data_IF_908174394593
#
_entry.id   IF_908174394593
#
_cell.length_a   1.000
_cell.length_b   1.000
_cell.length_c   1.000
_cell.angle_alpha   90.00
_cell.angle_beta   90.00
_cell.angle_gamma   90.00
#
_symmetry.space_group_name_H-M   'P 1'
#
loop_
_entity.id
_entity.type
_entity.pdbx_description
1 polymer ?
#
# COMPACT_ATOMS: atom_id res chain seq x y z
N UNK A 1 22.48 22.28 39.49
CA UNK A 1 22.84 23.15 38.66
C UNK A 1 22.34 22.45 37.55
N UNK A 2 21.49 23.28 36.57
CA UNK A 2 20.98 23.04 35.85
C UNK A 2 21.38 23.51 33.99
N UNK A 3 21.27 22.21 33.12
CA UNK A 3 21.73 22.12 32.14
C UNK A 3 21.58 22.72 31.29
N UNK A 4 21.22 24.05 30.74
CA UNK A 4 20.40 23.99 29.80
C UNK A 4 21.36 23.71 27.90
N UNK A 5 20.78 22.89 27.51
CA UNK A 5 20.99 22.69 25.73
C UNK A 5 20.03 23.90 25.31
N UNK A 6 20.93 24.64 24.17
CA UNK A 6 20.56 24.87 23.22
C UNK A 6 20.12 24.44 21.60
N UNK A 7 18.66 25.00 21.39
CA UNK A 7 18.38 24.33 20.07
C UNK A 7 18.73 25.22 19.25
N UNK A 8 19.52 24.62 18.35
CA UNK A 8 20.02 25.38 17.44
C UNK A 8 18.54 25.38 16.13
N UNK A 9 18.32 26.72 15.43
CA UNK A 9 17.53 26.78 14.37
C UNK A 9 18.21 26.81 13.38
N UNK A 10 17.72 26.20 12.06
CA UNK A 10 17.94 26.75 10.74
C UNK A 10 18.22 24.90 10.17
N UNK A 11 17.55 24.07 8.96
CA UNK A 11 17.16 24.56 7.73
C UNK A 11 15.71 25.10 7.60
N UNK A 12 15.46 25.79 6.74
CA UNK A 12 13.86 25.83 6.43
C UNK A 12 14.00 26.41 5.16
N UNK A 13 13.16 26.05 3.65
CA UNK A 13 12.54 26.60 2.31
C UNK A 13 13.89 25.89 1.66
N UNK A 14 13.42 25.79 0.09
CA UNK A 14 12.23 26.18 -0.50
C UNK A 14 12.38 25.06 -1.50
N UNK A 15 11.22 24.09 -1.82
CA UNK A 15 10.33 24.77 -2.54
C UNK A 15 10.31 24.58 -3.87
N UNK A 16 10.69 23.65 -5.20
CA UNK A 16 9.77 23.64 -6.34
C UNK A 16 9.62 22.10 -6.56
N UNK A 17 8.33 22.04 -6.85
CA UNK A 17 8.11 22.77 -8.24
C UNK A 17 7.32 22.56 -9.38
N UNK A 18 6.85 21.29 -9.29
CA UNK A 18 5.91 20.25 -10.32
C UNK A 18 4.47 20.71 -9.64
N UNK A 19 3.91 21.18 -10.52
CA UNK A 19 2.40 21.47 -10.21
C UNK A 19 2.11 19.71 -11.19
N UNK A 20 2.26 18.51 -10.73
CA UNK A 20 1.54 17.65 -11.99
C UNK A 20 -0.08 18.10 -12.16
N UNK A 21 -0.10 18.57 -12.89
CA UNK A 21 -1.36 18.84 -13.50
C UNK A 21 -2.78 17.41 -13.07
N UNK A 22 -3.12 17.18 -12.35
CA UNK A 22 -4.12 16.20 -11.83
C UNK A 22 -5.24 16.68 -13.40
N UNK A 23 -5.36 15.83 -14.42
CA UNK A 23 -6.10 16.33 -15.54
C UNK A 23 -7.92 15.83 -14.12
N UNK A 24 -8.47 16.98 -13.71
CA UNK A 24 -9.81 16.86 -13.91
C UNK A 24 -10.75 16.33 -14.59
N UNK A 25 -10.56 14.91 -15.41
CA UNK A 25 -11.41 14.82 -16.40
C UNK A 25 -12.68 15.53 -16.96
N UNK A 26 -12.42 16.59 -17.38
CA UNK A 26 -13.31 17.36 -18.15
C UNK A 26 -14.66 17.02 -18.12
N UNK A 27 -15.32 17.48 -17.52
CA UNK A 27 -16.72 17.05 -16.89
C UNK A 27 -17.78 17.22 -18.20
N UNK A 28 -18.15 16.46 -18.48
CA UNK A 28 -19.20 16.42 -19.45
C UNK A 28 -20.68 17.27 -19.39
N UNK A 29 -21.49 17.70 -20.60
CA UNK A 29 -22.55 18.80 -20.37
C UNK A 29 -23.36 18.66 -19.75
N UNK A 30 -23.54 20.23 -18.98
CA UNK A 30 -24.43 20.87 -18.30
C UNK A 30 -25.78 19.99 -17.85
N UNK A 31 -26.15 18.91 -17.89
CA UNK A 31 -27.28 18.44 -16.57
C UNK A 31 -26.66 18.47 -15.17
N UNK A 32 -27.33 19.38 -13.98
CA UNK A 32 -26.95 19.49 -12.67
C UNK A 32 -26.71 18.10 -12.40
N UNK A 33 -25.43 17.37 -11.70
CA UNK A 33 -25.10 16.33 -11.40
C UNK A 33 -25.93 15.84 -10.24
N UNK A 34 -26.58 14.70 -10.01
CA UNK A 34 -27.17 14.36 -8.75
C UNK A 34 -26.25 14.72 -7.18
N UNK A 35 -26.62 15.39 -6.52
CA UNK A 35 -25.85 15.44 -5.62
C UNK A 35 -26.71 15.02 -4.16
N UNK A 36 -25.93 14.77 -3.17
CA UNK A 36 -25.86 14.45 -1.84
C UNK A 36 -25.29 14.64 -0.57
N UNK A 37 -25.52 15.88 0.05
CA UNK A 37 -25.45 16.07 1.48
C UNK A 37 -25.33 15.45 2.80
N UNK A 38 -24.31 14.45 3.33
CA UNK A 38 -25.13 14.32 4.10
C UNK A 38 -25.47 14.66 5.56
N UNK A 39 -24.86 15.78 5.69
CA UNK A 39 -25.65 17.23 6.98
C UNK A 39 -27.39 17.08 6.80
N UNK A 40 -27.65 16.68 5.66
CA UNK A 40 -29.17 16.96 4.95
C UNK A 40 -30.05 15.53 5.91
N UNK A 41 -29.21 14.45 6.21
CA UNK A 41 -29.68 13.44 6.99
C UNK A 41 -29.21 13.98 8.77
N UNK A 42 -28.64 14.71 9.18
CA UNK A 42 -28.38 15.11 10.80
C UNK A 42 -29.59 15.59 11.37
N UNK A 43 -29.82 14.69 12.50
CA UNK A 43 -31.34 15.29 13.01
C UNK A 43 -30.40 14.72 14.76
N UNK A 44 -31.19 15.88 15.36
CA UNK A 44 -30.77 15.71 17.33
C UNK A 44 -30.97 14.60 17.60
N UNK A 45 -30.89 13.43 17.44
CA UNK A 45 -30.88 12.00 17.54
C UNK A 45 -30.42 11.41 16.42
N UNK A 46 -29.98 11.66 15.11
CA UNK A 46 -29.18 10.28 14.47
C UNK A 46 -28.06 10.19 15.30
N UNK A 47 -27.75 9.16 15.32
CA UNK A 47 -25.69 9.06 15.37
C UNK A 47 -25.30 8.78 13.79
N UNK A 48 -23.97 9.08 14.08
CA UNK A 48 -22.98 9.53 12.99
C UNK A 48 -23.11 8.46 11.68
N UNK A 49 -23.55 6.72 12.31
CA UNK A 49 -23.36 5.69 11.53
C UNK A 49 -24.74 5.84 10.82
N UNK A 50 -26.07 6.51 11.35
CA UNK A 50 -27.30 6.47 10.85
C UNK A 50 -26.84 7.78 9.54
N UNK A 51 -26.48 8.39 10.07
CA UNK A 51 -26.40 9.53 8.92
C UNK A 51 -25.65 9.46 7.52
N UNK A 52 -24.24 8.95 7.87
CA UNK A 52 -23.25 8.34 6.94
C UNK A 52 -24.69 7.03 6.28
N UNK A 53 -24.91 5.97 6.58
CA UNK A 53 -25.49 5.12 6.08
C UNK A 53 -26.61 5.86 5.10
N UNK A 54 -27.36 6.22 5.54
CA UNK A 54 -28.98 7.15 4.73
C UNK A 54 -28.45 8.03 3.80
N UNK A 55 -26.91 8.70 3.93
CA UNK A 55 -26.39 9.49 2.96
C UNK A 55 -25.83 8.40 1.66
N UNK A 56 -25.11 7.21 1.97
CA UNK A 56 -24.89 6.16 1.14
C UNK A 56 -25.77 5.66 0.90
N UNK A 57 -26.87 5.46 1.20
CA UNK A 57 -28.08 5.01 0.44
C UNK A 57 -29.03 5.93 -0.53
N UNK A 58 -28.74 6.87 -0.09
CA UNK A 58 -29.08 8.09 -1.22
C UNK A 58 -28.45 8.24 -2.39
N UNK A 59 -27.09 7.93 -2.10
CA UNK A 59 -26.06 8.09 -3.17
C UNK A 59 -26.58 6.67 -4.57
N UNK A 60 -25.72 5.69 -3.73
CA UNK A 60 -26.36 4.37 -4.23
C UNK A 60 -27.68 4.48 -5.10
N UNK A 61 -28.96 5.25 -4.40
CA UNK A 61 -29.66 5.24 -5.27
C UNK A 61 -29.58 5.86 -6.92
N UNK A 62 -28.81 6.86 -6.54
CA UNK A 62 -28.91 7.63 -8.26
C UNK A 62 -28.01 7.12 -8.48
N UNK A 63 -26.63 6.59 -8.17
CA UNK A 63 -25.63 5.81 -8.84
C UNK A 63 -24.32 6.63 -9.83
N UNK A 64 -24.74 7.93 -9.50
CA UNK A 64 -23.89 8.98 -10.14
C UNK A 64 -23.78 10.03 -9.17
N UNK A 65 -23.00 11.15 -9.78
CA UNK A 65 -23.19 12.29 -9.29
C UNK A 65 -21.92 12.31 -7.39
N UNK A 66 -22.60 13.29 -7.20
CA UNK A 66 -21.55 13.31 -5.97
C UNK A 66 -22.09 13.31 -4.51
N UNK A 67 -21.63 12.47 -3.51
CA UNK A 67 -21.70 12.34 -1.91
C UNK A 67 -20.99 13.47 -1.50
N UNK A 68 -21.16 14.67 -0.87
CA UNK A 68 -20.36 15.31 0.43
C UNK A 68 -20.49 15.25 1.27
N UNK A 69 -19.90 14.69 2.39
CA UNK A 69 -19.66 14.78 3.71
C UNK A 69 -19.58 16.60 4.21
N UNK A 70 -20.27 16.57 5.52
CA UNK A 70 -19.87 17.82 6.28
C UNK A 70 -18.62 18.63 6.52
N UNK A 71 -18.58 19.53 6.36
CA UNK A 71 -17.37 19.90 5.97
C UNK A 71 -16.27 20.01 7.43
N UNK A 72 -15.19 19.48 7.12
CA UNK A 72 -14.23 19.45 8.63
C UNK A 72 -15.18 18.54 9.83
N UNK A 73 -16.29 18.00 9.01
CA UNK A 73 -16.94 17.22 10.56
C UNK A 73 -16.09 15.74 11.12
N UNK A 74 -16.41 15.46 11.94
CA UNK A 74 -16.25 14.49 12.89
C UNK A 74 -17.25 13.43 12.99
N UNK A 75 -16.97 12.27 12.23
CA UNK A 75 -18.35 11.44 12.24
C UNK A 75 -17.65 10.17 13.20
N UNK A 76 -18.56 10.33 14.33
CA UNK A 76 -17.64 8.85 15.35
C UNK A 76 -19.06 7.60 15.32
N UNK A 77 -18.33 6.57 14.62
CA UNK A 77 -19.42 5.71 14.52
C UNK A 77 -19.55 4.48 15.53
N UNK A 78 -18.47 4.56 16.93
CA UNK A 78 -18.24 3.66 18.03
C UNK A 78 -17.30 2.52 17.74
N UNK A 79 -17.91 1.90 18.36
CA UNK A 79 -17.17 0.21 18.59
C UNK A 79 -17.75 -0.72 17.39
N UNK A 80 -16.92 -1.15 16.43
CA UNK A 80 -17.23 -1.93 15.51
C UNK A 80 -16.79 -3.26 15.68
N UNK A 81 -17.76 -4.59 15.90
CA UNK A 81 -17.76 -6.10 16.26
C UNK A 81 -17.79 -7.05 15.56
N UNK A 82 -18.45 -7.42 14.52
CA UNK A 82 -19.50 -8.47 14.41
C UNK A 82 -18.87 -8.24 12.61
N UNK A 83 -19.08 -7.23 11.84
CA UNK A 83 -19.59 -7.02 10.56
C UNK A 83 -18.11 -6.55 9.81
N UNK A 84 -17.67 -7.32 8.57
CA UNK A 84 -16.91 -8.08 7.46
C UNK A 84 -16.81 -6.43 6.71
N UNK A 85 -17.98 -5.75 6.56
CA UNK A 85 -17.92 -4.67 5.78
C UNK A 85 -19.34 -3.68 7.16
N UNK A 86 -18.67 -1.92 6.99
CA UNK A 86 -19.70 -1.67 7.55
C UNK A 86 -20.67 -0.52 6.59
N UNK A 87 -20.03 -0.22 5.55
CA UNK A 87 -20.68 0.32 4.24
C UNK A 87 -20.27 -0.11 3.22
N UNK A 88 -21.15 -1.07 2.64
CA UNK A 88 -21.43 -1.88 1.33
C UNK A 88 -21.73 -0.79 0.14
N UNK A 89 -20.81 -0.57 -0.80
CA UNK A 89 -21.27 0.07 -1.69
C UNK A 89 -21.43 -0.38 -3.51
N UNK A 90 -22.05 -0.01 -4.07
CA UNK A 90 -22.10 -1.18 -5.00
C UNK A 90 -22.84 -0.17 -6.73
N UNK A 91 -22.51 -0.37 -7.24
CA UNK A 91 -23.04 0.21 -8.68
C UNK A 91 -23.11 1.19 -9.67
N UNK A 92 -21.46 2.22 -8.70
CA UNK A 92 -21.61 3.67 -8.71
C UNK A 92 -20.70 3.50 -10.20
N UNK A 93 -21.49 4.90 -11.01
CA UNK A 93 -20.30 5.40 -12.38
C UNK A 93 -20.77 6.99 -12.43
N UNK A 94 -19.11 7.18 -13.32
CA UNK A 94 -19.11 8.61 -12.88
C UNK A 94 -19.60 9.16 -11.46
N UNK A 95 -19.04 9.07 -10.19
CA UNK A 95 -19.30 9.41 -8.89
C UNK A 95 -18.17 9.95 -8.31
N UNK A 96 -18.42 10.75 -7.50
CA UNK A 96 -17.26 11.22 -6.70
C UNK A 96 -17.39 11.16 -5.07
N UNK A 97 -16.93 10.79 -4.09
CA UNK A 97 -17.01 10.86 -2.56
C UNK A 97 -16.36 11.75 -2.39
N UNK A 98 -16.67 13.00 -2.02
CA UNK A 98 -16.11 14.13 -1.70
C UNK A 98 -15.89 14.16 0.36
N UNK A 99 -14.93 13.80 0.73
CA UNK A 99 -14.88 13.74 2.12
C UNK A 99 -14.73 15.32 2.92
N UNK A 100 -14.56 16.07 2.05
CA UNK A 100 -14.76 17.42 2.35
C UNK A 100 -13.64 17.85 3.07
N UNK A 101 -12.80 16.95 3.65
CA UNK A 101 -12.32 17.42 5.13
C UNK A 101 -12.41 16.40 6.30
N UNK A 102 -13.68 15.81 6.04
CA UNK A 102 -14.08 15.39 7.07
C UNK A 102 -13.63 13.72 7.55
N UNK A 103 -13.38 13.92 9.00
CA UNK A 103 -12.99 12.95 9.53
C UNK A 103 -13.66 11.51 9.85
N UNK A 104 -13.86 10.48 9.58
CA UNK A 104 -15.29 9.12 9.82
C UNK A 104 -13.91 8.29 10.95
N UNK A 105 -14.34 8.31 12.59
CA UNK A 105 -13.55 8.10 13.55
C UNK A 105 -14.21 6.34 13.95
N UNK A 106 -13.71 5.23 14.55
CA UNK A 106 -14.18 3.80 14.49
C UNK A 106 -12.58 3.87 15.73
N UNK A 107 -13.18 2.30 16.72
CA UNK A 107 -12.75 1.49 17.39
C UNK A 107 -13.35 -0.02 16.85
N UNK A 108 -12.22 -0.47 16.54
CA UNK A 108 -12.34 -1.98 16.22
C UNK A 108 -12.13 -2.74 17.86
N UNK A 109 -13.06 -3.85 17.47
CA UNK A 109 -13.38 -4.85 18.81
C UNK A 109 -11.87 -5.51 18.45
N UNK A 110 -11.22 -6.18 19.56
CA UNK A 110 -9.96 -6.64 19.16
C UNK A 110 -10.08 -8.50 18.42
N UNK A 111 -9.58 -8.33 17.43
CA UNK A 111 -9.59 -9.40 16.52
C UNK A 111 -10.29 -9.60 15.76
N UNK A 112 -10.61 -7.96 15.36
CA UNK A 112 -12.20 -8.02 14.20
C UNK A 112 -11.30 -7.52 12.96
N UNK A 113 -11.33 -8.27 12.13
CA UNK A 113 -11.22 -7.21 10.62
C UNK A 113 -12.20 -6.99 9.99
N UNK A 114 -12.19 -5.52 9.88
CA UNK A 114 -13.75 -5.20 8.77
C UNK A 114 -13.40 -3.73 8.01
N UNK A 115 -14.42 -4.00 7.05
CA UNK A 115 -14.11 -2.92 6.05
C UNK A 115 -15.03 -1.30 6.26
N UNK A 116 -14.53 -0.57 6.64
CA UNK A 116 -15.32 1.01 6.48
C UNK A 116 -16.14 1.07 5.00
N UNK A 117 -15.47 1.30 4.12
CA UNK A 117 -15.76 1.70 2.83
C UNK A 117 -15.73 0.47 2.14
N UNK A 118 -16.74 0.12 1.11
CA UNK A 118 -16.21 -1.50 1.04
C UNK A 118 -17.68 -1.41 -1.03
N UNK A 119 -16.47 -1.17 -1.92
CA UNK A 119 -17.11 -0.56 -3.17
C UNK A 119 -17.09 -2.03 -4.15
N UNK A 120 -17.89 -1.49 -4.90
CA UNK A 120 -17.86 -2.80 -6.11
C UNK A 120 -19.04 -2.42 -7.06
N UNK A 121 -18.47 -3.61 -8.41
CA UNK A 121 -19.06 -2.42 -9.72
C UNK A 121 -19.56 -1.31 -9.68
N UNK A 122 -18.24 -0.59 -9.28
CA UNK A 122 -17.78 0.64 -9.50
C UNK A 122 -16.82 1.24 -11.01
N UNK A 123 -17.58 2.15 -11.74
CA UNK A 123 -16.83 2.84 -12.72
C UNK A 123 -16.86 3.91 -12.53
N UNK A 124 -15.09 5.14 -12.90
CA UNK A 124 -14.86 6.17 -13.00
C UNK A 124 -15.49 6.30 -11.39
N UNK A 125 -14.85 6.12 -10.62
CA UNK A 125 -15.47 6.24 -8.95
C UNK A 125 -13.61 7.49 -8.27
N UNK A 126 -13.87 8.67 -8.18
CA UNK A 126 -13.47 9.45 -7.45
C UNK A 126 -13.55 9.49 -5.52
N UNK A 127 -12.47 9.31 -5.26
CA UNK A 127 -12.76 9.71 -3.70
C UNK A 127 -11.33 10.52 -3.22
N UNK A 128 -12.19 11.60 -2.78
CA UNK A 128 -11.16 12.91 -2.12
C UNK A 128 -11.33 13.41 -0.76
N UNK A 129 -10.12 14.29 -0.26
CA UNK A 129 -10.29 14.86 0.82
C UNK A 129 -10.91 13.90 2.37
N UNK A 130 -11.00 12.74 2.02
CA UNK A 130 -11.15 11.94 2.97
C UNK A 130 -10.39 11.36 4.15
N UNK A 131 -10.77 11.51 5.65
CA UNK A 131 -9.79 11.02 6.54
C UNK A 131 -10.55 9.55 7.36
N UNK A 132 -9.82 8.91 7.44
CA UNK A 132 -10.28 8.01 8.37
C UNK A 132 -9.43 7.20 9.52
N UNK A 133 -9.98 7.06 11.12
CA UNK A 133 -9.01 6.64 11.91
C UNK A 133 -9.57 5.41 12.61
N UNK A 134 -9.06 4.53 13.09
CA UNK A 134 -9.49 3.70 13.77
C UNK A 134 -8.24 3.53 15.12
N UNK A 135 -9.39 3.63 16.79
CA UNK A 135 -8.95 4.29 17.70
C UNK A 135 -8.24 2.84 18.42
N UNK A 136 -8.22 1.72 18.35
CA UNK A 136 -7.83 0.37 18.45
C UNK A 136 -6.10 0.21 18.19
N UNK A 137 -5.97 -0.72 18.87
CA UNK A 137 -4.35 -0.95 18.16
C UNK A 137 -4.88 -1.89 17.34
N UNK A 138 -3.88 -1.89 16.19
CA UNK A 138 -4.13 -2.67 14.83
C UNK A 138 -2.77 -3.80 14.69
N UNK A 139 -2.98 -4.80 13.83
CA UNK A 139 -1.96 -5.57 13.58
C UNK A 139 -2.76 -6.10 12.38
N UNK A 140 -2.23 -7.58 12.13
CA UNK A 140 -2.70 -8.07 10.63
C UNK A 140 -3.71 -8.98 10.97
N UNK A 141 -3.96 -9.21 12.15
CA UNK A 141 -5.12 -10.07 12.21
C UNK A 141 -6.42 -9.02 12.79
N UNK A 142 -6.28 -7.96 12.96
CA UNK A 142 -6.51 -6.67 13.42
C UNK A 142 -6.85 -5.22 13.08
N UNK A 143 -8.16 -5.01 12.36
CA UNK A 143 -8.28 -3.35 12.71
C UNK A 143 -9.42 -2.81 10.99
N UNK A 144 -9.94 -1.35 10.94
CA UNK A 144 -10.19 -1.23 10.34
C UNK A 144 -9.66 -1.17 8.20
N UNK A 145 -9.75 -1.62 7.58
CA UNK A 145 -9.76 -1.50 5.79
C UNK A 145 -10.39 -0.20 5.99
N UNK A 146 -9.55 0.61 5.22
CA UNK A 146 -10.45 2.25 5.19
C UNK A 146 -11.44 1.93 4.00
N UNK A 147 -10.55 1.92 2.79
CA UNK A 147 -11.14 1.47 1.24
C UNK A 147 -11.12 0.23 0.74
N UNK A 148 -11.91 -0.18 0.98
CA UNK A 148 -12.06 -1.69 0.25
C UNK A 148 -12.77 -1.92 -1.19
N UNK A 149 -11.80 -1.87 -2.28
CA UNK A 149 -12.49 -2.33 -3.69
C UNK A 149 -12.15 -3.91 -4.16
N UNK A 150 -13.54 -4.34 -4.73
CA UNK A 150 -14.02 -5.53 -5.17
C UNK A 150 -14.35 -5.12 -6.29
N UNK A 151 -14.58 -6.41 -7.05
CA UNK A 151 -14.64 -7.02 -8.65
C UNK A 151 -16.30 -6.46 -8.88
N UNK A 152 -17.08 -7.28 -7.63
CA UNK A 152 -18.42 -7.54 -8.25
C UNK A 152 -18.47 -8.51 -9.31
N UNK A 153 -20.10 -8.25 -10.06
CA UNK A 153 -20.11 -8.99 -11.48
C UNK A 153 -20.05 -8.35 -12.25
N UNK A 154 -19.60 -6.88 -12.53
CA UNK A 154 -19.43 -6.13 -13.74
C UNK A 154 -18.16 -5.36 -13.62
N UNK A 155 -17.18 -5.81 -12.63
CA UNK A 155 -15.63 -5.52 -12.16
C UNK A 155 -15.52 -3.53 -11.45
N UNK A 156 -14.54 -3.70 -10.69
CA UNK A 156 -14.49 -2.32 -10.97
C UNK A 156 -13.55 -1.76 -11.59
N UNK A 157 -13.49 -0.01 -11.89
CA UNK A 157 -12.33 0.14 -12.37
C UNK A 157 -12.32 1.43 -12.41
N UNK A 158 -11.25 2.00 -13.20
CA UNK A 158 -10.51 3.72 -13.25
C UNK A 158 -11.24 4.85 -11.57
N UNK A 159 -10.44 4.28 -10.47
CA UNK A 159 -10.66 4.76 -9.16
C UNK A 159 -9.64 5.62 -9.00
N UNK A 160 -9.99 7.26 -9.23
CA UNK A 160 -9.45 8.16 -8.76
C UNK A 160 -8.96 8.50 -7.06
N UNK A 161 -8.12 8.72 -6.69
CA UNK A 161 -7.76 8.78 -4.78
C UNK A 161 -7.10 9.94 -4.88
N UNK A 162 -7.41 11.36 -3.87
CA UNK A 162 -6.82 12.34 -3.89
C UNK A 162 -7.02 12.60 -2.23
N UNK A 163 -5.89 13.83 -1.72
CA UNK A 163 -6.19 14.01 -0.26
C UNK A 163 -6.65 12.94 0.95
N UNK A 164 -6.11 11.72 0.90
CA UNK A 164 -6.78 10.53 2.00
C UNK A 164 -5.71 10.07 2.22
N UNK A 165 -6.64 10.39 3.82
CA UNK A 165 -5.68 9.87 5.13
C UNK A 165 -6.23 8.94 5.94
N UNK A 166 -5.15 7.41 5.91
CA UNK A 166 -5.79 6.53 7.08
C UNK A 166 -4.76 6.54 7.88
N UNK A 167 -5.16 6.78 9.35
CA UNK A 167 -4.00 6.49 10.32
C UNK A 167 -4.92 5.75 11.36
N UNK A 168 -3.57 4.97 11.81
CA UNK A 168 -4.25 3.53 12.72
C UNK A 168 -4.73 2.32 11.97
N UNK A 169 -5.09 1.89 10.68
CA UNK A 169 -5.75 1.45 10.20
C UNK A 169 -5.63 0.27 9.87
N UNK A 170 -5.90 -0.97 9.66
CA UNK A 170 -5.35 -2.36 8.73
C UNK A 170 -4.65 -2.34 7.67
N UNK A 171 -5.84 -1.51 6.74
CA UNK A 171 -5.07 -0.71 5.29
C UNK A 171 -5.82 0.55 5.11
N UNK A 172 -5.11 1.31 4.32
CA UNK A 172 -5.91 2.60 3.47
C UNK A 172 -6.32 2.32 2.39
N UNK A 173 -5.79 1.13 1.27
CA UNK A 173 -6.69 0.76 0.32
C UNK A 173 -6.47 -0.90 0.16
N UNK A 174 -7.15 -1.41 -0.17
CA UNK A 174 -7.03 -3.19 0.38
C UNK A 174 -8.07 -3.64 -1.30
N UNK A 175 -7.40 -4.08 -2.30
CA UNK A 175 -8.12 -4.86 -3.46
C UNK A 175 -7.93 -6.36 -3.26
N UNK A 176 -9.04 -6.60 -3.15
CA UNK A 176 -9.69 -7.95 -2.77
C UNK A 176 -11.07 -8.80 -3.72
N UNK A 177 -11.07 -10.26 -3.43
CA UNK A 177 -12.14 -10.68 -3.95
C UNK A 177 -12.13 -11.55 -5.38
N UNK A 178 -12.82 -12.41 -5.98
CA UNK A 178 -12.98 -13.28 -7.00
C UNK A 178 -12.54 -12.77 -7.92
N UNK A 179 -11.66 -13.33 -8.65
CA UNK A 179 -10.88 -13.58 -9.71
C UNK A 179 -11.76 -13.54 -11.02
N UNK A 180 -12.98 -14.03 -11.03
CA UNK A 180 -13.72 -13.92 -12.14
C UNK A 180 -13.91 -12.36 -12.95
N UNK A 181 -13.99 -11.19 -12.41
CA UNK A 181 -13.86 -10.49 -12.65
C UNK A 181 -12.76 -9.65 -11.88
N UNK A 182 -12.18 -8.19 -12.48
CA UNK A 182 -11.28 -7.71 -11.99
C UNK A 182 -11.53 -6.54 -11.07
N UNK A 183 -10.41 -5.68 -9.70
CA UNK A 183 -10.53 -4.31 -9.78
C UNK A 183 -9.32 -4.15 -10.30
N UNK A 184 -9.36 -2.51 -11.27
CA UNK A 184 -8.00 -2.43 -11.92
C UNK A 184 -8.05 -0.57 -11.95
N UNK A 185 -6.87 -0.14 -12.47
CA UNK A 185 -7.28 1.45 -12.73
C UNK A 185 -7.32 2.34 -11.72
N UNK A 186 -6.77 1.83 -10.44
CA UNK A 186 -6.58 2.60 -9.17
C UNK A 186 -5.55 3.53 -9.45
N UNK A 187 -6.14 5.21 -9.09
CA UNK A 187 -4.63 6.18 -9.63
C UNK A 187 -4.57 7.23 -8.26
N UNK A 188 -3.55 6.92 -7.30
CA UNK A 188 -3.39 7.66 -6.53
C UNK A 188 -2.66 9.03 -7.00
N UNK A 189 -3.71 10.04 -6.90
CA UNK A 189 -2.86 11.58 -6.70
C UNK A 189 -2.81 11.95 -5.31
N UNK A 190 -2.61 13.20 -5.42
CA UNK A 190 -1.70 14.36 -4.63
C UNK A 190 -2.14 13.71 -3.16
N UNK A 191 -1.30 13.66 -2.24
CA UNK A 191 -1.54 13.60 -0.76
C UNK A 191 -1.82 12.24 -0.26
N UNK A 192 -2.20 11.22 -0.78
CA UNK A 192 -2.66 9.55 -0.15
C UNK A 192 -1.22 9.34 0.87
N UNK A 193 -2.23 9.58 1.71
CA UNK A 193 -0.90 8.87 3.10
C UNK A 193 -1.38 8.17 4.26
N UNK A 194 -0.73 6.57 3.89
CA UNK A 194 -1.30 5.90 5.14
C UNK A 194 -0.09 5.99 6.51
N UNK A 195 -0.62 6.53 7.38
CA UNK A 195 -0.20 6.19 9.27
C UNK A 195 -0.32 5.50 10.28
N UNK A 196 0.65 4.70 10.52
CA UNK A 196 0.70 3.91 12.07
C UNK A 196 -0.29 3.10 11.01
N UNK A 197 -0.39 2.69 9.92
CA UNK A 197 -1.49 1.72 9.45
C UNK A 197 -0.40 -0.17 9.46
N UNK A 198 -1.13 -1.06 9.50
CA UNK A 198 -0.27 -2.20 8.89
C UNK A 198 -0.02 -2.10 7.57
N UNK A 199 -1.25 -2.07 6.80
CA UNK A 199 -0.79 -1.67 5.42
C UNK A 199 -1.08 -0.09 4.58
N UNK A 200 -0.59 0.23 3.80
CA UNK A 200 -0.78 1.60 2.96
C UNK A 200 -1.73 0.99 2.18
N UNK A 201 -1.15 -0.02 1.13
CA UNK A 201 -1.81 -0.56 -0.04
C UNK A 201 -1.29 -1.92 0.01
N UNK A 202 -2.65 -2.70 -0.18
CA UNK A 202 -2.83 -4.23 -0.01
C UNK A 202 -3.59 -4.56 -1.59
N UNK A 203 -3.18 -5.14 -2.90
CA UNK A 203 -3.74 -6.07 -3.77
C UNK A 203 -3.54 -7.60 -4.26
N UNK A 204 -5.13 -7.99 -3.41
CA UNK A 204 -4.63 -9.49 -3.39
C UNK A 204 -5.59 -10.27 -4.36
N UNK A 205 -4.75 -10.49 -5.42
CA UNK A 205 -5.47 -11.32 -6.46
C UNK A 205 -6.29 -10.01 -7.39
N UNK A 206 -6.01 -9.53 -7.32
CA UNK A 206 -6.55 -7.95 -7.34
C UNK A 206 -6.09 -6.85 -7.33
N UNK A 207 -6.85 -5.67 -8.43
CA UNK A 207 -6.36 -3.90 -8.40
C UNK A 207 -5.05 -4.26 -9.40
N UNK A 208 -5.50 -4.59 -11.08
CA UNK A 208 -4.45 -3.87 -11.77
C UNK A 208 -4.39 -2.77 -12.13
N UNK A 209 -3.45 -2.58 -12.83
CA UNK A 209 -2.71 -0.91 -13.30
C UNK A 209 -3.34 0.13 -12.24
N UNK A 210 -2.38 -0.12 -11.57
CA UNK A 210 -2.24 0.86 -10.09
C UNK A 210 -1.24 1.83 -10.60
N UNK A 211 -1.99 3.05 -9.98
CA UNK A 211 -0.64 4.22 -10.35
C UNK A 211 -0.66 5.25 -9.39
N UNK A 212 0.59 5.95 -9.26
CA UNK A 212 0.92 7.38 -8.72
C UNK A 212 1.47 7.50 -7.43
N UNK A 213 1.05 7.73 -6.09
CA UNK A 213 2.34 8.29 -5.35
C UNK A 213 1.68 8.08 -4.27
N UNK A 214 2.09 7.61 -2.97
CA UNK A 214 1.91 6.71 -1.39
C UNK A 214 2.66 7.50 -0.97
N UNK A 215 2.50 7.87 0.31
CA UNK A 215 3.18 8.38 1.66
C UNK A 215 2.83 7.18 2.47
N UNK A 216 3.73 6.72 3.36
CA UNK A 216 3.48 5.67 4.17
C UNK A 216 4.66 5.96 5.79
N UNK A 217 3.96 6.38 6.69
CA UNK A 217 5.01 6.81 7.96
C UNK A 217 4.31 6.49 9.15
N UNK A 218 5.45 5.42 9.45
CA UNK A 218 4.94 3.73 10.39
C UNK A 218 4.13 3.28 9.97
N UNK A 219 4.30 2.84 9.11
CA UNK A 219 3.18 1.37 8.71
C UNK A 219 4.68 0.37 8.77
N UNK A 220 3.99 -0.52 9.04
CA UNK A 220 4.74 -2.33 9.24
C UNK A 220 5.18 -2.48 7.79
N UNK A 221 3.92 -2.63 7.09
CA UNK A 221 4.09 -2.53 5.19
C UNK A 221 3.57 -1.45 4.43
N UNK A 222 4.67 -0.93 3.84
CA UNK A 222 3.67 0.21 2.79
C UNK A 222 3.00 -0.27 1.70
N UNK A 223 3.37 -1.94 1.23
CA UNK A 223 2.53 -2.20 -0.09
C UNK A 223 2.92 -4.06 0.36
N UNK A 224 1.98 -4.51 -0.19
CA UNK A 224 1.93 -5.76 -0.72
C UNK A 224 0.93 -5.67 -1.65
N UNK A 225 1.31 -6.98 -2.84
CA UNK A 225 0.64 -7.13 -4.08
C UNK A 225 1.02 -8.59 -4.40
N UNK A 226 0.21 -9.88 -4.89
CA UNK A 226 0.11 -10.67 -5.39
C UNK A 226 -0.70 -10.74 -6.97
N UNK A 227 -0.92 -11.90 -7.72
CA UNK A 227 -1.72 -11.79 -8.40
C UNK A 227 -2.42 -10.86 -9.07
N UNK A 228 -1.52 -9.50 -9.93
CA UNK A 228 -1.73 -8.36 -9.80
C UNK A 228 -0.88 -8.29 -11.52
N UNK A 229 -1.28 -7.05 -12.28
CA UNK A 229 -0.44 -6.70 -12.98
C UNK A 229 -0.48 -5.16 -13.44
N UNK A 230 0.65 -4.46 -13.75
CA UNK A 230 0.57 -3.15 -14.57
C UNK A 230 0.92 -2.42 -13.38
N UNK A 231 1.38 -2.68 -12.47
CA UNK A 231 1.85 -1.48 -11.25
C UNK A 231 2.53 -0.32 -12.08
N UNK A 232 2.23 0.92 -11.65
CA UNK A 232 3.53 2.38 -11.42
C UNK A 232 3.37 2.80 -10.54
N UNK A 233 4.15 2.60 -9.20
CA UNK A 233 4.19 2.99 -7.82
C UNK A 233 5.42 4.35 -7.51
N UNK A 234 5.74 5.55 -7.20
CA UNK A 234 6.33 6.19 -6.29
C UNK A 234 5.65 6.04 -4.28
N UNK A 235 6.44 5.08 -4.04
CA UNK A 235 6.33 5.16 -2.30
C UNK A 235 7.30 5.54 -1.17
N UNK A 236 6.92 6.74 -0.74
CA UNK A 236 7.66 7.76 0.27
C UNK A 236 7.51 6.92 1.65
N UNK A 237 8.40 5.96 2.06
CA UNK A 237 8.22 5.47 3.08
C UNK A 237 8.99 6.08 4.74
N UNK A 238 8.97 6.05 5.55
CA UNK A 238 9.26 7.20 6.40
C UNK A 238 8.79 5.97 7.99
N UNK A 239 9.91 5.70 8.92
CA UNK A 239 10.06 5.07 9.82
C UNK A 239 10.56 5.96 11.16
N UNK A 240 9.91 5.90 12.19
CA UNK A 240 10.68 6.61 13.33
C UNK A 240 11.22 5.44 13.90
N UNK A 241 11.82 4.48 13.80
CA UNK A 241 12.63 3.79 14.40
C UNK A 241 12.07 3.17 16.46
N UNK A 242 10.99 3.85 16.76
CA UNK A 242 10.20 3.75 17.87
C UNK A 242 8.49 2.84 17.51
N UNK A 243 7.92 2.64 16.44
CA UNK A 243 7.05 2.34 16.41
C UNK A 243 6.36 0.85 15.37
N UNK A 244 7.63 0.41 14.90
CA UNK A 244 7.64 -0.48 13.85
C UNK A 244 7.88 -1.96 14.50
N UNK A 245 7.27 -2.11 15.66
CA UNK A 245 7.29 -3.26 16.26
C UNK A 245 6.33 -4.56 15.59
N UNK A 246 7.22 -5.54 15.31
CA UNK A 246 6.65 -6.64 15.22
C UNK A 246 5.99 -6.64 13.57
N UNK A 247 5.61 -8.15 12.86
CA UNK A 247 4.79 -8.66 12.15
C UNK A 247 5.12 -8.66 10.34
N UNK A 248 5.88 -7.56 9.80
CA UNK A 248 6.41 -7.93 8.57
C UNK A 248 7.46 -8.05 8.23
N UNK A 249 7.88 -8.52 7.60
CA UNK A 249 8.74 -9.41 6.89
C UNK A 249 9.90 -8.70 6.26
N UNK A 250 9.32 -7.51 5.10
CA UNK A 250 9.53 -6.50 4.60
C UNK A 250 8.79 -5.39 4.60
N UNK A 251 9.02 -4.16 4.20
CA UNK A 251 8.04 -2.60 4.07
C UNK A 251 7.43 -3.21 2.56
N UNK A 252 8.17 -3.52 1.47
CA UNK A 252 6.97 -4.08 0.27
C UNK A 252 7.07 -5.35 0.00
N UNK A 253 6.28 -6.44 -0.50
CA UNK A 253 6.36 -7.21 -0.26
C UNK A 253 5.35 -7.30 -1.90
N UNK A 254 6.29 -8.08 -2.86
CA UNK A 254 5.83 -8.21 -4.35
C UNK A 254 5.59 -9.69 -4.35
N UNK A 255 4.78 -10.44 -4.43
CA UNK A 255 4.30 -11.64 -4.46
C UNK A 255 3.83 -12.53 -5.59
N UNK A 256 3.74 -13.77 -6.17
CA UNK A 256 2.76 -15.15 -6.32
C UNK A 256 2.51 -15.63 -5.72
N UNK A 257 1.46 -16.43 -6.00
CA UNK A 257 0.73 -17.09 -5.53
C UNK A 257 0.01 -18.58 -6.17
N UNK A 258 -0.80 -18.82 -6.67
CA UNK A 258 -1.68 -19.36 -7.90
C UNK A 258 -1.39 -18.69 -9.38
N UNK A 259 -1.62 -17.28 -9.03
CA UNK A 259 -1.87 -16.21 -10.06
C UNK A 259 -0.44 -16.08 -10.14
N UNK A 260 0.28 -14.92 -11.49
CA UNK A 260 1.05 -14.73 -11.56
C UNK A 260 1.35 -12.97 -11.15
N UNK A 261 2.32 -12.60 -10.94
CA UNK A 261 2.37 -10.94 -10.74
C UNK A 261 3.35 -10.63 -11.87
N UNK A 262 3.21 -9.29 -12.44
CA UNK A 262 3.48 -8.45 -14.08
C UNK A 262 3.59 -7.41 -13.72
N UNK A 263 5.21 -6.65 -14.74
CA UNK A 263 4.84 -5.73 -15.24
C UNK A 263 4.75 -4.78 -13.99
N UNK A 264 5.39 -4.64 -12.94
CA UNK A 264 5.43 -3.81 -11.49
C UNK A 264 6.76 -2.96 -11.64
N UNK A 265 6.25 -1.87 -11.84
CA UNK A 265 7.29 -0.99 -11.20
C UNK A 265 6.88 -0.31 -9.84
N UNK A 266 8.33 -0.20 -9.39
CA UNK A 266 8.21 0.80 -8.07
C UNK A 266 9.24 1.41 -8.15
N UNK A 267 9.10 3.03 -7.48
CA UNK A 267 9.90 3.79 -7.05
C UNK A 267 9.86 4.43 -5.81
N UNK A 268 10.94 3.82 -4.78
CA UNK A 268 10.91 3.49 -3.45
C UNK A 268 11.69 4.29 -2.16
N UNK A 269 11.32 5.64 -1.60
CA UNK A 269 12.29 6.32 -0.94
C UNK A 269 11.95 6.25 0.60
N UNK A 270 12.94 6.18 1.00
CA UNK A 270 13.49 5.72 2.39
C UNK A 270 14.00 6.72 3.14
N UNK A 271 13.43 7.19 4.30
CA UNK A 271 13.79 8.11 5.53
C UNK A 271 13.64 7.45 7.14
N UNK A 272 14.07 8.23 7.74
CA UNK A 272 13.87 8.13 9.22
C UNK A 272 15.35 6.18 9.61
N UNK A 273 14.47 5.68 9.88
CA UNK A 273 15.04 4.30 10.41
C UNK A 273 14.63 3.37 9.52
N UNK A 274 15.07 2.37 9.44
CA UNK A 274 14.82 0.91 8.51
C UNK A 274 13.63 0.23 9.32
N UNK A 275 12.92 -0.70 8.81
CA UNK A 275 12.06 -1.87 9.15
C UNK A 275 12.66 -2.52 10.66
N UNK A 276 11.91 -2.63 11.43
CA UNK A 276 12.32 -3.55 12.91
C UNK A 276 11.97 -4.91 12.51
N UNK A 277 12.03 -6.09 13.60
CA UNK A 277 12.16 -7.25 13.50
C UNK A 277 10.94 -7.73 14.07
N UNK A 278 9.82 -8.63 14.02
CA UNK A 278 9.44 -9.57 14.94
C UNK A 278 10.65 -10.63 15.37
N UNK A 279 10.65 -10.95 16.59
CA UNK A 279 11.19 -12.09 17.34
C UNK A 279 10.73 -13.32 16.97
N UNK A 280 10.74 -13.74 15.56
CA UNK A 280 10.63 -15.23 15.39
C UNK A 280 11.46 -16.34 16.70
N UNK A 281 10.82 -16.78 17.47
CA UNK A 281 10.92 -17.02 19.16
C UNK A 281 12.76 -17.47 19.32
N UNK A 282 13.22 -18.14 18.59
CA UNK A 282 14.62 -18.25 18.22
C UNK A 282 15.84 -17.93 17.01
N UNK A 283 15.23 -17.46 16.30
CA UNK A 283 16.25 -16.74 15.21
C UNK A 283 15.81 -15.04 14.57
N UNK A 284 17.19 -14.17 14.84
CA UNK A 284 17.14 -12.98 14.35
C UNK A 284 17.34 -12.91 12.80
N UNK A 285 16.79 -13.04 11.88
CA UNK A 285 16.41 -12.89 10.99
C UNK A 285 16.32 -11.86 10.00
N UNK A 286 16.53 -11.02 9.02
CA UNK A 286 16.43 -10.11 8.17
C UNK A 286 15.99 -10.83 6.64
N UNK A 287 15.29 -10.25 5.96
CA UNK A 287 13.99 -9.30 6.10
C UNK A 287 14.25 -8.21 5.59
N UNK A 288 13.91 -7.30 4.81
CA UNK A 288 13.87 -6.59 3.88
C UNK A 288 13.19 -5.05 3.73
N UNK A 289 14.20 -4.28 3.20
CA UNK A 289 13.00 -2.83 2.69
C UNK A 289 12.12 -3.26 1.41
N UNK A 290 12.51 -4.80 0.68
CA UNK A 290 11.11 -4.85 -0.23
C UNK A 290 12.07 -6.79 -0.62
N UNK A 291 10.65 -7.23 -0.54
CA UNK A 291 10.88 -9.12 -0.65
C UNK A 291 10.29 -9.10 -1.76
N UNK A 292 10.83 -9.85 -2.67
CA UNK A 292 10.53 -10.70 -3.36
C UNK A 292 9.58 -12.24 -3.56
N UNK A 293 8.56 -12.70 -3.61
CA UNK A 293 8.08 -13.57 -2.85
C UNK A 293 7.71 -14.99 -3.81
N UNK A 294 7.59 -15.96 -3.92
CA UNK A 294 6.82 -17.20 -4.41
C UNK A 294 5.95 -17.82 -2.93
N UNK A 295 4.82 -18.22 -3.05
CA UNK A 295 4.51 -19.29 -2.55
C UNK A 295 3.43 -20.34 -3.15
N UNK A 296 4.02 -21.55 -3.29
CA UNK A 296 2.82 -21.87 -4.28
C UNK A 296 1.71 -22.69 -3.39
N UNK A 297 0.31 -22.15 -3.30
CA UNK A 297 -0.81 -22.41 -2.93
C UNK A 297 -0.99 -23.84 -3.29
N UNK A 298 -0.99 -24.37 -3.66
CA UNK A 298 -0.91 -26.12 -4.39
C UNK A 298 -0.30 -27.10 -4.91
N UNK A 299 0.94 -26.45 -5.05
CA UNK A 299 2.12 -27.33 -5.95
C UNK A 299 2.58 -26.58 -7.12
N UNK A 300 1.22 -26.35 -7.62
CA UNK A 300 1.42 -25.94 -9.33
C UNK A 300 2.71 -24.52 -9.49
N UNK A 301 3.29 -24.55 -10.19
CA UNK A 301 4.33 -23.61 -10.34
C UNK A 301 3.66 -22.18 -10.79
N UNK A 302 3.83 -20.84 -10.36
CA UNK A 302 3.65 -19.64 -10.93
C UNK A 302 4.25 -19.10 -11.58
N UNK A 303 4.06 -17.46 -12.01
CA UNK A 303 5.07 -16.24 -12.51
C UNK A 303 5.53 -15.16 -11.56
N UNK A 304 6.95 -14.90 -11.40
CA UNK A 304 7.04 -13.00 -11.00
C UNK A 304 7.81 -12.83 -12.20
N UNK A 305 7.40 -12.07 -12.95
CA UNK A 305 7.71 -11.37 -14.35
C UNK A 305 8.31 -9.92 -14.56
N UNK A 306 8.70 -9.60 -15.02
CA UNK A 306 9.20 -7.85 -15.56
C UNK A 306 8.71 -6.95 -14.28
N UNK A 307 10.04 -7.15 -13.27
CA UNK A 307 9.61 -6.93 -12.11
C UNK A 307 10.27 -5.41 -11.82
N UNK A 308 10.75 -4.22 -11.92
CA UNK A 308 11.33 -3.45 -11.82
C UNK A 308 11.20 -2.27 -10.57
N UNK A 309 12.27 -1.73 -9.66
CA UNK A 309 11.99 -1.66 -8.55
C UNK A 309 13.48 -0.46 -8.21
N UNK A 310 13.47 0.78 -8.11
CA UNK A 310 14.11 1.34 -7.73
C UNK A 310 14.11 2.07 -6.29
N UNK A 311 15.19 1.95 -5.49
CA UNK A 311 15.12 1.42 -4.05
C UNK A 311 16.19 2.84 -3.58
N UNK A 312 15.96 4.55 -3.49
CA UNK A 312 16.61 5.51 -2.80
C UNK A 312 16.93 5.28 -1.38
N UNK A 313 17.56 5.35 -0.50
CA UNK A 313 17.76 5.27 0.73
C UNK A 313 18.74 6.36 1.29
N UNK A 314 18.35 7.50 2.04
CA UNK A 314 18.57 8.51 2.72
C UNK A 314 19.60 8.59 3.44
N UNK A 315 21.12 9.23 3.65
CA UNK A 315 22.42 8.95 3.95
C UNK A 315 22.42 8.87 5.49
N UNK A 316 21.37 9.58 5.62
CA UNK A 316 21.08 9.85 7.44
C UNK A 316 20.60 8.43 8.13
N UNK A 317 20.27 7.52 6.99
CA UNK A 317 18.95 6.45 7.56
C UNK A 317 19.53 5.66 9.07
N UNK A 318 18.76 5.35 9.74
CA UNK A 318 19.27 4.46 10.52
C UNK A 318 19.21 2.84 10.10
N UNK A 319 20.39 2.64 10.35
CA UNK A 319 19.81 0.58 10.24
C UNK A 319 20.41 0.08 11.18
N UNK A 320 19.30 -0.21 12.51
CA UNK A 320 19.72 -0.38 13.65
C UNK A 320 19.70 -2.19 13.70
N UNK A 321 19.10 -2.93 12.92
CA UNK A 321 19.23 -4.19 12.42
C UNK A 321 19.87 -4.98 11.36
N UNK A 322 20.22 -4.25 10.39
CA UNK A 322 21.57 -4.27 9.43
C UNK A 322 20.58 -5.01 8.33
N UNK A 323 19.43 -4.43 8.31
CA UNK A 323 18.11 -4.75 6.73
C UNK A 323 19.08 -5.35 5.87
N UNK A 324 18.06 -5.88 4.80
CA UNK A 324 18.38 -6.25 3.33
C UNK A 324 17.91 -5.41 2.56
N UNK A 325 19.10 -4.93 1.65
CA UNK A 325 18.08 -4.29 0.50
C UNK A 325 16.90 -4.95 -0.26
N UNK A 326 17.02 -6.43 -0.56
CA UNK A 326 16.02 -6.74 -1.15
C UNK A 326 16.13 -8.55 -0.64
N UNK A 327 15.05 -9.14 -0.37
CA UNK A 327 15.23 -10.67 -0.31
C UNK A 327 14.26 -11.28 -1.46
N UNK A 328 15.04 -12.17 -2.33
CA UNK A 328 14.46 -13.07 -3.18
C UNK A 328 14.24 -14.31 -2.42
N UNK A 329 13.13 -15.21 -2.25
CA UNK A 329 12.64 -16.36 -1.39
C UNK A 329 11.16 -16.77 -2.15
N UNK A 330 11.59 -17.98 -1.86
CA UNK A 330 10.37 -19.17 -2.01
C UNK A 330 10.03 -19.99 -1.27
N UNK A 331 8.44 -20.34 -0.74
CA UNK A 331 7.65 -20.96 0.49
C UNK A 331 7.42 -21.32 0.08
N UNK A 332 7.14 -22.69 0.61
CA UNK A 332 6.85 -23.76 0.64
C UNK A 332 5.24 -23.89 0.94
N UNK A 333 4.25 -24.53 0.54
CA UNK A 333 3.22 -24.80 1.73
C UNK A 333 3.29 -25.19 2.73
N UNK A 334 3.88 -25.41 3.47
CA UNK A 334 4.31 -25.65 5.21
C UNK A 334 4.48 -24.18 5.69
N UNK A 335 5.33 -23.31 5.05
CA UNK A 335 5.59 -21.57 5.29
C UNK A 335 7.17 -21.69 5.44
N UNK A 336 7.93 -23.46 5.05
CA UNK A 336 9.32 -23.41 5.03
C UNK A 336 10.20 -22.52 3.96
N UNK A 337 11.36 -22.52 4.14
CA UNK A 337 12.04 -21.34 2.86
C UNK A 337 12.30 -22.70 1.48
N UNK A 338 12.00 -23.03 0.99
CA UNK A 338 12.45 -23.76 -0.68
C UNK A 338 13.30 -23.46 -1.36
N UNK A 339 14.47 -24.01 -1.47
CA UNK A 339 16.00 -23.94 -1.55
C UNK A 339 16.34 -24.17 -3.31
N UNK A 340 15.24 -25.08 -3.93
CA UNK A 340 15.19 -25.02 -5.64
C UNK A 340 13.58 -25.39 -5.51
N UNK A 341 13.18 -24.58 -6.83
CA UNK A 341 11.84 -24.38 -6.87
C UNK A 341 11.16 -24.25 -8.35
N UNK A 342 9.98 -24.64 -8.55
CA UNK A 342 9.44 -25.37 -10.20
C UNK A 342 9.49 -23.78 -10.60
N UNK A 343 8.75 -22.58 -9.73
CA UNK A 343 8.46 -21.48 -9.69
C UNK A 343 9.48 -20.42 -10.85
N UNK A 344 8.72 -19.67 -11.89
CA UNK A 344 9.28 -18.68 -12.64
C UNK A 344 10.24 -18.17 -12.72
N UNK A 345 10.56 -17.21 -12.87
CA UNK A 345 11.58 -15.95 -12.19
C UNK A 345 11.72 -15.28 -13.81
N UNK A 346 11.92 -13.76 -14.19
CA UNK A 346 12.18 -13.45 -15.40
C UNK A 346 12.04 -12.19 -15.15
N UNK A 347 13.01 -11.45 -16.15
CA UNK A 347 12.78 -9.70 -15.83
C UNK A 347 13.07 -9.26 -14.51
N UNK A 348 13.97 -9.44 -13.61
CA UNK A 348 13.67 -8.75 -12.31
C UNK A 348 14.81 -7.47 -12.40
N UNK A 349 14.91 -6.40 -11.83
CA UNK A 349 16.01 -4.91 -11.75
C UNK A 349 15.48 -4.91 -10.67
N UNK A 350 16.27 -4.64 -9.73
CA UNK A 350 16.37 -4.15 -8.46
C UNK A 350 18.03 -2.84 -8.01
N UNK A 351 17.72 -1.62 -8.80
CA UNK A 351 18.38 -0.35 -8.38
C UNK A 351 18.20 0.02 -7.06
N UNK A 352 19.41 0.72 -6.71
CA UNK A 352 18.93 1.48 -5.59
C UNK A 352 20.37 2.61 -5.40
N UNK A 353 20.02 3.51 -4.81
CA UNK A 353 21.46 4.81 -4.09
C UNK A 353 21.27 4.37 -2.37
N UNK A 354 22.49 3.57 -2.24
CA UNK A 354 22.15 3.06 -0.99
C UNK A 354 23.28 3.48 0.02
N UNK A 355 23.59 4.79 0.48
CA UNK A 355 24.76 5.27 1.44
C UNK A 355 25.18 4.02 2.33
N UNK A 356 24.25 3.59 3.18
CA UNK A 356 25.04 2.20 3.91
C UNK A 356 24.45 1.17 3.75
N UNK A 357 23.37 0.85 3.17
CA UNK A 357 22.79 -0.95 3.05
C UNK A 357 23.48 -1.44 1.81
N UNK A 358 23.46 -2.55 1.97
CA UNK A 358 24.92 -3.45 0.80
C UNK A 358 24.62 -5.08 0.60
N UNK A 359 23.53 -5.75 1.30
CA UNK A 359 22.77 -6.48 1.49
C UNK A 359 21.75 -6.62 0.61
N UNK A 360 21.82 -8.31 0.06
CA UNK A 360 20.58 -9.11 -0.85
C UNK A 360 20.73 -10.22 -0.32
N UNK A 361 19.29 -10.61 0.27
CA UNK A 361 19.20 -12.23 0.23
C UNK A 361 18.95 -13.00 -0.22
N UNK A 362 19.25 -14.18 -1.15
CA UNK A 362 18.43 -15.11 -2.01
C UNK A 362 18.88 -16.40 -1.37
N UNK A 363 18.02 -16.82 -0.61
CA UNK A 363 18.43 -18.62 -0.11
C UNK A 363 17.22 -19.38 -1.02
N UNK A 364 16.52 -19.01 -1.76
CA UNK A 364 16.27 -19.63 -3.07
C UNK A 364 16.86 -19.78 -4.34
N UNK A 365 16.80 -20.94 -5.05
CA UNK A 365 17.56 -20.83 -6.73
C UNK A 365 16.35 -21.34 -7.28
N UNK A 366 15.64 -20.55 -8.59
CA UNK A 366 15.13 -21.16 -9.24
C UNK A 366 15.64 -22.36 -10.15
N UNK A 367 15.12 -23.08 -10.77
CA UNK A 367 15.75 -24.04 -11.67
C UNK A 367 16.02 -23.51 -12.79
N UNK A 368 15.15 -22.61 -13.48
CA UNK A 368 15.72 -21.64 -14.76
C UNK A 368 16.23 -20.56 -14.33
N UNK A 369 17.42 -20.12 -14.87
CA UNK A 369 18.55 -18.98 -14.84
C UNK A 369 18.16 -17.67 -14.94
N UNK A 370 17.63 -17.14 -14.23
CA UNK A 370 17.27 -15.94 -14.71
C UNK A 370 18.33 -14.60 -14.13
N UNK A 371 18.60 -13.30 -14.44
CA UNK A 371 19.42 -12.02 -14.36
C UNK A 371 18.29 -11.19 -13.36
N UNK A 372 19.54 -11.28 -12.41
CA UNK A 372 18.69 -10.34 -11.19
C UNK A 372 19.87 -8.84 -11.59
N UNK A 373 19.53 -7.99 -12.19
CA UNK A 373 20.54 -6.86 -12.52
C UNK A 373 20.18 -5.92 -11.17
N UNK A 374 21.30 -5.40 -10.39
CA UNK A 374 21.68 -4.35 -9.24
C UNK A 374 22.15 -3.31 -9.81
N UNK A 375 21.94 -2.15 -9.80
CA UNK A 375 22.50 -0.81 -9.71
C UNK A 375 22.83 -0.12 -8.91
N UNK A 376 23.73 0.41 -8.48
CA UNK A 376 24.20 0.89 -7.39
C UNK A 376 25.54 1.84 -7.26
N UNK A 377 26.38 1.75 -6.44
CA UNK A 377 27.40 1.76 -5.97
C UNK A 377 27.89 0.41 -5.96
N UNK A 378 28.39 -0.32 -7.02
CA UNK A 378 28.58 -1.64 -7.41
C UNK A 378 29.34 -2.25 -6.42
N UNK A 379 30.47 -2.05 -6.23
CA UNK A 379 31.48 -2.21 -5.65
C UNK A 379 31.31 -2.71 -3.93
N UNK A 380 30.34 -2.55 -3.65
CA UNK A 380 29.97 -2.40 -2.30
C UNK A 380 28.70 -3.38 -2.27
N UNK A 381 28.31 -4.08 -2.69
CA UNK A 381 27.01 -5.12 -3.04
C UNK A 381 27.48 -6.67 -2.71
N UNK A 382 26.87 -6.77 -1.46
CA UNK A 382 27.34 -8.32 -0.95
C UNK A 382 26.57 -9.24 -1.07
N UNK A 383 26.08 -9.99 -2.12
CA UNK A 383 25.15 -11.20 -2.63
C UNK A 383 25.49 -12.52 -1.80
N UNK A 384 25.07 -12.49 -1.12
CA UNK A 384 24.80 -14.22 -0.46
C UNK A 384 23.90 -15.17 -1.48
N UNK A 385 24.78 -14.95 -2.59
CA UNK A 385 24.19 -15.62 -3.24
C UNK A 385 25.11 -17.63 -3.26
N UNK A 386 23.88 -18.09 -2.50
CA UNK A 386 24.57 -19.13 -2.57
C UNK A 386 24.41 -20.42 -4.21
N UNK A 387 23.76 -19.95 -4.94
CA UNK A 387 23.65 -20.95 -6.15
C UNK A 387 24.13 -20.03 -7.63
N UNK A 388 24.38 -20.94 -8.42
CA UNK A 388 25.03 -20.52 -9.70
C UNK A 388 24.14 -19.97 -10.75
N UNK A 389 22.60 -19.52 -10.39
CA UNK A 389 21.92 -19.58 -11.45
C UNK A 389 21.48 -18.14 -11.52
N UNK A 390 21.84 -17.47 -10.54
CA UNK A 390 21.45 -15.98 -10.38
C UNK A 390 22.46 -15.00 -11.14
N UNK A 391 22.30 -14.45 -12.10
CA UNK A 391 23.68 -13.82 -12.98
C UNK A 391 23.38 -12.23 -12.37
N UNK A 392 24.27 -12.04 -11.32
CA UNK A 392 24.33 -10.00 -10.89
C UNK A 392 25.07 -9.93 -11.81
N UNK A 393 24.26 -8.46 -12.89
CA UNK A 393 24.75 -7.74 -13.36
C UNK A 393 25.36 -6.18 -12.82
N UNK A 394 26.10 -6.15 -12.31
CA UNK A 394 27.09 -5.52 -12.03
C UNK A 394 27.41 -4.16 -12.78
N UNK A 395 26.66 -3.32 -13.34
CA UNK A 395 26.81 -1.99 -14.01
C UNK A 395 27.01 -0.84 -12.80
N UNK A 396 28.22 0.03 -13.59
CA UNK A 396 28.40 0.67 -12.41
C UNK A 396 27.80 2.02 -12.61
N UNK A 397 26.85 3.04 -12.38
CA UNK A 397 26.09 3.68 -12.18
C UNK A 397 26.82 5.20 -13.04
N UNK A 398 26.99 4.88 -14.34
CA UNK A 398 27.85 6.31 -15.09
C UNK A 398 26.74 6.94 -14.81
N UNK A 399 27.33 8.41 -14.37
CA UNK A 399 26.31 9.11 -13.98
C UNK A 399 25.53 9.87 -14.77
N UNK A 400 24.26 9.33 -14.49
CA UNK A 400 23.54 10.03 -15.39
C UNK A 400 23.10 11.63 -14.55
N UNK A 401 23.46 12.62 -15.75
CA UNK A 401 23.36 14.17 -14.52
C UNK A 401 22.05 13.97 -15.41
#
# INVERSE_FOLDING_TARGET
MASTFPITRRNMLIMGGVVAGASLSAFHGAAAEPFVDAGQFRTQRSSDRDVLRKAIEQWVRNGTGVLRLERGCTYDLGIVTDRPSLFEISGLRNAVLDGNGAIIRARSAKGNVWNLLSFSNAANLDIINLTASDSAYVDEAWGMKMIVLQPGGGGTHSVGLANILAVRALAMVWAQGPVQNRVRGINFGVNCRARHCYYALGCENQGDEVHGVIDSVNCRRAYIAYGVEGHDLEINIHHDGLQVAAGAQSAVLVKSYGRATRNVTLRLGFTGSLPYYAQMKNDRLSGACVTIEHQSADGEPSSIDGIDIDVNIADGIEDPFGAYLAAITSIGRDGSVERVTRNSWSRITIRGRTGKLRRINTPSAPETPFTLKILGDADRIIATAAHRNINIDRAPVKSLR
#
